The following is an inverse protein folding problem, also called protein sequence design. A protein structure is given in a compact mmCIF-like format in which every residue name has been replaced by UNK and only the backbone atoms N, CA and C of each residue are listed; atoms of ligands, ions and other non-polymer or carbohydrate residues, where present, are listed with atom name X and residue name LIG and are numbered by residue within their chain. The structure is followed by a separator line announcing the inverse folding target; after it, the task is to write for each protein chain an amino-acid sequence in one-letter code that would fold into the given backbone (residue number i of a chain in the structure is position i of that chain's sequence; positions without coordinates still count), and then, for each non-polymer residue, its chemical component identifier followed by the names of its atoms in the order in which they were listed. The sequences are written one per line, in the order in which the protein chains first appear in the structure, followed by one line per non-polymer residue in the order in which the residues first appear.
data_IF_392314861317
#
_entry.id   IF_392314861317
#
_cell.length_a   1.000
_cell.length_b   1.000
_cell.length_c   1.000
_cell.angle_alpha   90.00
_cell.angle_beta   90.00
_cell.angle_gamma   90.00
#
_symmetry.space_group_name_H-M   'P 1'
#
loop_
_entity.id
_entity.type
_entity.pdbx_description
1 polymer ?
#
# COMPACT_ATOMS: atom_id res chain seq x y z
N UNK A 1 -8.54 -26.37 7.93
CA UNK A 1 -7.89 -26.62 6.41
C UNK A 1 -6.47 -26.92 6.15
N UNK A 2 -6.80 -28.46 5.97
CA UNK A 2 -5.52 -29.45 5.58
C UNK A 2 -4.49 -28.68 4.88
N UNK A 3 -3.36 -28.34 5.26
CA UNK A 3 -1.96 -27.61 3.99
C UNK A 3 -1.46 -29.01 3.77
N UNK A 4 -1.58 -28.66 2.48
CA UNK A 4 -1.19 -29.83 1.76
C UNK A 4 0.40 -29.52 1.30
N UNK A 5 1.01 -30.57 1.66
CA UNK A 5 2.34 -30.51 1.47
C UNK A 5 3.00 -31.12 0.57
N UNK A 6 4.28 -30.12 0.25
CA UNK A 6 5.17 -31.63 -1.32
C UNK A 6 6.67 -31.63 -0.59
N UNK A 7 7.00 -32.32 -1.91
CA UNK A 7 8.66 -32.76 -1.47
C UNK A 7 9.12 -31.57 -2.21
N UNK A 8 10.34 -31.12 -1.25
CA UNK A 8 11.53 -30.84 -2.86
C UNK A 8 12.50 -32.38 -3.38
N UNK A 9 12.36 -31.93 -4.75
CA UNK A 9 12.55 -33.02 -5.93
C UNK A 9 14.36 -33.32 -5.50
N UNK A 10 14.80 -32.49 -4.96
CA UNK A 10 16.62 -32.74 -4.82
C UNK A 10 17.24 -32.99 -3.42
N UNK A 11 15.89 -33.03 -1.85
CA UNK A 11 16.39 -33.41 -0.92
C UNK A 11 15.33 -34.34 -0.08
N UNK A 12 14.32 -34.29 -1.15
CA UNK A 12 13.19 -34.98 0.29
C UNK A 12 12.52 -34.39 1.18
N UNK A 13 12.73 -33.03 1.40
CA UNK A 13 12.43 -32.57 2.84
C UNK A 13 10.88 -32.26 1.99
N UNK A 14 10.15 -31.74 3.48
CA UNK A 14 8.66 -31.91 3.19
C UNK A 14 8.08 -29.77 3.03
N UNK A 15 7.79 -29.64 1.83
CA UNK A 15 7.71 -28.09 1.91
C UNK A 15 6.46 -27.46 1.86
N UNK A 16 6.44 -26.23 2.48
CA UNK A 16 4.87 -25.86 2.48
C UNK A 16 4.78 -24.38 1.86
N UNK A 17 3.84 -24.16 0.27
CA UNK A 17 4.16 -23.44 -0.25
C UNK A 17 3.09 -22.24 0.61
N UNK A 18 4.24 -21.17 0.65
CA UNK A 18 2.76 -19.95 1.01
C UNK A 18 2.22 -19.28 -0.11
N UNK A 19 1.15 -18.54 -0.22
CA UNK A 19 0.73 -17.91 -1.32
C UNK A 19 1.08 -17.98 -2.94
N UNK A 20 0.96 -17.81 -3.69
CA UNK A 20 0.79 -17.91 -5.10
C UNK A 20 2.23 -17.43 -5.68
N UNK A 21 3.81 -17.84 -5.09
CA UNK A 21 4.86 -18.14 -5.44
C UNK A 21 4.67 -19.74 -6.92
N UNK A 22 5.27 -19.01 -7.89
CA UNK A 22 5.47 -20.18 -8.40
C UNK A 22 6.63 -20.77 -8.09
N UNK A 23 7.27 -20.29 -8.01
CA UNK A 23 8.75 -20.85 -7.43
C UNK A 23 9.17 -20.34 -5.99
N UNK A 24 9.91 -21.43 -5.21
CA UNK A 24 10.41 -21.35 -3.62
C UNK A 24 11.67 -21.88 -3.35
N UNK A 25 12.72 -21.12 -2.98
CA UNK A 25 13.82 -21.85 -2.09
C UNK A 25 13.89 -22.46 -1.41
N UNK A 26 14.02 -24.09 -1.46
CA UNK A 26 14.02 -25.05 -0.54
C UNK A 26 15.22 -24.98 0.87
N UNK A 27 14.50 -24.50 2.11
CA UNK A 27 15.39 -24.18 3.21
C UNK A 27 16.17 -25.13 3.86
N UNK A 28 16.34 -26.09 3.22
CA UNK A 28 17.09 -27.11 3.88
C UNK A 28 18.44 -27.46 2.28
N UNK A 29 18.01 -27.28 1.23
CA UNK A 29 19.32 -27.50 0.26
C UNK A 29 19.48 -26.20 -0.96
N UNK A 30 18.55 -25.47 -0.36
CA UNK A 30 18.63 -24.19 -1.08
C UNK A 30 18.19 -24.15 -2.73
N UNK A 31 17.92 -25.13 -3.43
CA UNK A 31 17.50 -25.44 -5.13
C UNK A 31 16.06 -25.03 -4.92
N UNK A 32 15.93 -24.20 -5.81
CA UNK A 32 14.65 -23.90 -6.59
C UNK A 32 13.63 -24.73 -6.78
N UNK A 33 12.87 -24.49 -6.62
CA UNK A 33 11.53 -25.46 -6.56
C UNK A 33 10.07 -25.12 -6.82
N UNK A 34 9.92 -25.36 -8.29
CA UNK A 34 8.22 -25.12 -8.77
C UNK A 34 7.45 -25.93 -7.90
N UNK A 35 7.04 -24.63 -8.01
CA UNK A 35 5.52 -25.16 -6.48
C UNK A 35 3.81 -25.23 -8.06
N UNK A 36 3.87 -26.40 -7.59
CA UNK A 36 3.02 -27.50 -8.63
C UNK A 36 1.28 -26.22 -8.38
N UNK A 37 1.02 -25.67 -9.46
CA UNK A 37 -0.07 -24.86 -9.77
C UNK A 37 -1.55 -24.97 -8.89
N UNK A 38 -1.84 -26.47 -8.78
CA UNK A 38 -3.02 -26.39 -7.70
C UNK A 38 -2.42 -26.66 -6.54
N UNK A 39 -1.53 -26.14 -6.04
CA UNK A 39 -0.42 -26.00 -4.66
C UNK A 39 -0.34 -24.70 -4.17
N UNK A 40 -0.47 -23.68 -5.52
CA UNK A 40 -0.26 -22.43 -4.97
C UNK A 40 -1.84 -22.11 -4.80
N UNK A 41 -1.89 -21.46 -3.44
CA UNK A 41 -2.88 -20.68 -3.19
C UNK A 41 -2.84 -19.94 -4.63
N UNK A 42 -4.15 -19.53 -5.15
CA UNK A 42 -5.05 -18.94 -5.87
C UNK A 42 -5.31 -17.67 -4.53
N UNK A 43 -4.52 -16.43 -4.66
CA UNK A 43 -4.75 -15.33 -3.50
C UNK A 43 -5.96 -15.58 -3.69
N UNK A 44 -7.01 -15.90 -2.56
CA UNK A 44 -8.10 -15.98 -2.05
C UNK A 44 -8.57 -14.39 -2.34
N UNK A 45 -7.24 -13.05 -2.12
CA UNK A 45 -7.49 -11.95 -2.25
C UNK A 45 -8.10 -11.69 -3.58
N UNK A 46 -8.01 -12.61 -4.99
CA UNK A 46 -8.59 -12.35 -6.51
C UNK A 46 -10.17 -13.31 -6.29
N UNK A 47 -10.76 -13.74 -5.47
CA UNK A 47 -11.67 -14.13 -5.30
C UNK A 47 -12.67 -13.18 -4.47
N UNK A 48 -12.14 -11.85 -3.43
CA UNK A 48 -12.80 -11.06 -2.92
C UNK A 48 -13.62 -10.60 -3.36
N UNK A 49 -14.92 -9.81 -2.88
CA UNK A 49 -15.80 -9.18 -3.34
C UNK A 49 -15.23 -7.56 -3.74
N UNK A 50 -15.19 -6.73 -4.64
CA UNK A 50 -14.93 -5.72 -4.84
C UNK A 50 -15.60 -4.46 -4.05
N UNK A 51 -15.26 -4.84 -2.51
CA UNK A 51 -16.21 -3.25 -1.90
C UNK A 51 -16.51 -1.55 -2.38
N UNK A 52 -15.33 -1.52 -3.34
CA UNK A 52 -14.97 0.08 -4.06
C UNK A 52 -14.19 -0.25 -4.71
N UNK A 53 -14.46 0.29 -6.23
CA UNK A 53 -13.35 0.94 -7.28
C UNK A 53 -13.65 1.85 -7.69
N UNK A 54 -12.97 3.30 -7.53
CA UNK A 54 -12.97 4.40 -8.10
C UNK A 54 -11.97 4.75 -9.24
N UNK A 55 -11.94 5.57 -10.06
CA UNK A 55 -11.24 6.24 -11.12
C UNK A 55 -11.05 6.75 -11.12
N UNK A 56 -11.65 7.78 -10.07
CA UNK A 56 -11.81 9.46 -10.38
C UNK A 56 -12.24 9.95 -11.21
N UNK A 57 -13.20 9.47 -12.17
CA UNK A 57 -14.10 10.37 -13.05
C UNK A 57 -15.32 11.49 -12.15
N UNK A 58 -15.32 10.88 -11.16
CA UNK A 58 -16.39 11.45 -10.13
C UNK A 58 -15.92 11.99 -8.88
N UNK A 59 -16.71 12.41 -7.91
CA UNK A 59 -16.47 12.27 -6.36
C UNK A 59 -17.15 11.66 -5.92
N UNK A 60 -18.47 10.73 -6.26
CA UNK A 60 -19.56 10.22 -5.59
C UNK A 60 -19.20 9.44 -4.21
N UNK A 61 -17.67 8.87 -4.09
CA UNK A 61 -17.28 8.38 -3.24
C UNK A 61 -16.65 9.37 -1.81
N UNK A 62 -17.21 10.54 -1.67
CA UNK A 62 -16.78 11.81 -0.94
C UNK A 62 -15.52 11.48 -0.50
N UNK A 63 -14.26 11.00 -1.37
CA UNK A 63 -12.58 12.03 -1.24
C UNK A 63 -12.75 13.34 -0.59
N UNK A 64 -11.82 13.53 0.28
CA UNK A 64 -11.59 14.89 0.51
C UNK A 64 -11.27 15.87 -0.50
N UNK A 65 -11.81 17.28 -0.81
CA UNK A 65 -11.24 18.10 -1.69
C UNK A 65 -11.50 19.35 -2.04
N UNK A 66 -10.46 20.41 -2.40
CA UNK A 66 -10.72 21.53 -2.58
C UNK A 66 -8.89 22.23 -1.57
N UNK A 67 -9.19 23.08 -1.43
CA UNK A 67 -8.03 23.53 -0.79
C UNK A 67 -7.95 23.58 1.13
N UNK A 68 -7.01 23.04 1.76
CA UNK A 68 -6.52 22.06 2.86
C UNK A 68 -5.60 22.62 3.28
N UNK A 69 -5.68 24.47 3.66
CA UNK A 69 -4.19 24.57 4.04
C UNK A 69 -3.98 24.71 5.23
N UNK A 70 -2.59 24.55 5.51
CA UNK A 70 -2.34 24.11 7.37
C UNK A 70 -1.08 24.91 7.70
N UNK A 71 -0.81 24.68 8.74
CA UNK A 71 0.98 24.82 8.94
C UNK A 71 1.79 23.88 8.66
N UNK A 72 1.63 22.60 8.09
CA UNK A 72 2.00 21.94 7.12
C UNK A 72 1.81 21.91 6.10
N UNK A 73 1.54 22.32 5.24
CA UNK A 73 1.29 22.72 3.77
C UNK A 73 0.31 23.88 3.43
N UNK A 74 0.79 24.77 2.94
CA UNK A 74 -0.08 25.84 2.38
C UNK A 74 0.64 26.23 0.89
N UNK A 75 -0.17 26.60 -0.24
CA UNK A 75 -1.07 25.90 -0.63
C UNK A 75 -1.38 24.31 -0.31
N UNK A 76 -2.22 23.39 0.21
CA UNK A 76 -2.72 22.31 -0.19
C UNK A 76 -4.26 22.00 -1.10
N UNK A 77 -3.81 21.46 -2.01
CA UNK A 77 -4.96 21.48 -3.29
C UNK A 77 -5.57 19.93 -3.85
N UNK A 78 -6.46 19.81 -3.39
CA UNK A 78 -7.17 18.15 -3.85
C UNK A 78 -8.04 18.35 -4.68
N UNK A 79 -8.09 17.86 -6.09
CA UNK A 79 -9.08 17.66 -7.21
C UNK A 79 -9.28 16.76 -7.47
N UNK A 80 -10.54 16.29 -8.37
CA UNK A 80 -10.84 15.17 -8.51
C UNK A 80 -11.06 15.32 -9.82
N UNK A 81 -10.42 15.17 -11.10
CA UNK A 81 -10.78 15.84 -12.52
C UNK A 81 -10.03 14.69 -13.45
N UNK A 82 -10.25 14.89 -14.47
CA UNK A 82 -10.25 13.94 -15.56
C UNK A 82 -9.72 12.75 -15.46
N UNK A 83 -10.49 11.93 -14.45
CA UNK A 83 -9.86 10.35 -14.13
C UNK A 83 -8.54 10.49 -13.25
N UNK A 84 -8.34 11.40 -12.13
CA UNK A 84 -7.33 11.40 -11.20
C UNK A 84 -8.15 12.13 -9.99
N UNK A 85 -7.23 11.93 -8.99
CA UNK A 85 -7.10 12.53 -7.70
C UNK A 85 -5.82 13.43 -7.71
N UNK A 86 -5.66 14.65 -7.54
CA UNK A 86 -4.74 15.25 -8.13
C UNK A 86 -4.44 15.97 -6.75
N UNK A 87 -3.60 15.85 -6.53
CA UNK A 87 -3.14 16.88 -5.07
C UNK A 87 -1.59 17.29 -5.26
N UNK A 88 -1.66 18.77 -4.99
CA UNK A 88 -0.85 19.60 -5.26
C UNK A 88 -0.57 20.77 -4.12
N UNK A 89 0.40 20.41 -3.20
CA UNK A 89 0.77 21.08 -2.13
C UNK A 89 2.16 21.80 -2.21
N UNK A 90 2.42 23.06 -1.32
CA UNK A 90 3.86 23.66 -1.01
C UNK A 90 3.76 23.10 0.78
N UNK A 91 5.21 22.54 0.53
CA UNK A 91 5.51 21.88 1.75
C UNK A 91 6.23 23.51 2.79
N UNK A 92 5.02 23.34 3.86
CA UNK A 92 5.11 24.91 4.72
C UNK A 92 6.48 24.37 5.74
N UNK A 93 6.22 23.22 6.58
CA UNK A 93 7.08 22.47 7.40
C UNK A 93 7.68 21.37 6.86
N UNK A 94 8.72 20.71 7.31
CA UNK A 94 9.62 19.38 6.80
C UNK A 94 8.77 18.15 7.57
N UNK A 95 8.72 17.05 7.07
CA UNK A 95 8.22 15.72 7.55
C UNK A 95 6.83 16.07 8.07
N UNK A 96 6.66 16.85 6.49
CA UNK A 96 4.52 16.43 6.67
C UNK A 96 3.71 15.95 6.14
N UNK A 97 2.78 15.31 7.06
CA UNK A 97 2.00 14.33 6.01
C UNK A 97 0.45 15.01 5.77
N UNK A 98 0.00 14.86 4.57
CA UNK A 98 -1.65 14.67 4.25
C UNK A 98 -2.39 13.46 4.12
N UNK A 99 -3.43 13.10 4.47
CA UNK A 99 -4.18 12.39 4.49
C UNK A 99 -5.49 12.26 4.03
N UNK A 100 -5.86 11.83 3.12
CA UNK A 100 -7.68 11.42 2.73
C UNK A 100 -8.01 9.97 3.00
N UNK A 101 -9.20 9.55 3.71
CA UNK A 101 -9.40 8.31 4.04
C UNK A 101 -11.02 8.03 3.55
N UNK A 102 -11.57 7.10 3.19
CA UNK A 102 -12.99 6.31 3.04
C UNK A 102 -13.28 6.24 4.60
N UNK A 103 -14.24 6.99 5.25
CA UNK A 103 -15.52 6.58 6.12
C UNK A 103 -15.78 5.52 6.08
N UNK A 104 -16.70 5.30 5.01
CA UNK A 104 -17.49 4.46 4.66
C UNK A 104 -16.90 2.93 4.72
N UNK A 105 -15.70 2.37 4.50
CA UNK A 105 -15.71 0.70 4.46
C UNK A 105 -14.13 0.53 5.76
N UNK A 106 -14.99 -0.53 6.49
CA UNK A 106 -14.22 -0.59 7.72
C UNK A 106 -13.77 -1.67 7.33
N UNK A 107 -12.74 -2.20 7.16
CA UNK A 107 -12.33 -3.66 6.74
C UNK A 107 -11.12 -4.59 7.69
N UNK A 108 -11.24 -5.21 7.82
CA UNK A 108 -9.77 -6.16 8.73
C UNK A 108 -8.93 -6.50 7.57
N UNK A 109 -9.35 -7.69 6.93
CA UNK A 109 -8.90 -8.61 6.02
C UNK A 109 -9.45 -7.41 4.51
N UNK A 110 -8.28 -7.02 4.15
CA UNK A 110 -8.62 -6.52 2.56
C UNK A 110 -7.36 -6.64 1.72
N UNK A 111 -7.90 -6.85 0.16
CA UNK A 111 -6.58 -6.07 -0.72
C UNK A 111 -6.73 -4.55 -1.40
N UNK A 112 -6.18 -3.87 -0.82
CA UNK A 112 -6.09 -2.67 -1.61
C UNK A 112 -5.16 -2.56 -2.30
N UNK A 113 -5.53 -1.69 -3.83
CA UNK A 113 -4.65 -1.59 -5.21
C UNK A 113 -4.70 0.22 -5.58
N UNK A 114 -3.41 0.35 -5.85
CA UNK A 114 -3.62 1.79 -5.91
C UNK A 114 -2.52 2.24 -6.86
N UNK A 115 -3.26 2.91 -8.69
CA UNK A 115 -2.39 3.59 -9.27
C UNK A 115 -2.21 4.88 -9.01
N UNK A 116 -0.64 5.19 -8.62
CA UNK A 116 -0.34 6.99 -8.58
C UNK A 116 1.02 6.69 -9.62
N UNK A 117 1.24 8.19 -9.39
CA UNK A 117 2.24 8.90 -9.63
C UNK A 117 3.08 10.09 -9.26
N UNK A 118 4.19 10.36 -9.03
CA UNK A 118 5.01 11.52 -8.54
C UNK A 118 4.98 11.96 -10.24
N UNK A 119 4.71 13.60 -9.58
CA UNK A 119 4.27 14.83 -11.15
C UNK A 119 5.28 15.44 -11.06
N UNK A 120 5.58 16.38 -9.52
CA UNK A 120 6.27 17.29 -8.89
C UNK A 120 7.03 17.30 -8.12
N UNK A 121 8.22 18.10 -7.83
CA UNK A 121 9.05 17.62 -6.72
C UNK A 121 10.32 16.92 -6.94
N UNK A 122 11.47 17.03 -5.84
CA UNK A 122 12.65 16.15 -5.70
C UNK A 122 12.44 14.90 -5.48
N UNK A 123 12.80 13.54 -6.17
CA UNK A 123 12.52 12.41 -5.90
C UNK A 123 12.84 12.14 -4.65
N UNK A 124 13.41 12.27 -3.62
CA UNK A 124 13.69 11.98 -2.54
C UNK A 124 13.27 13.03 -1.59
N UNK A 125 12.81 13.90 -2.23
CA UNK A 125 11.95 15.38 -1.29
C UNK A 125 10.36 14.87 -0.84
N UNK A 126 9.89 14.10 -1.04
CA UNK A 126 8.14 13.47 -0.66
C UNK A 126 8.44 12.06 -0.81
N UNK A 127 7.09 11.58 -0.15
CA UNK A 127 6.87 10.29 -0.40
C UNK A 127 5.21 10.59 -0.49
N UNK A 128 4.80 9.51 -1.61
CA UNK A 128 3.14 9.12 -1.39
C UNK A 128 2.86 7.28 -1.23
N UNK A 129 1.17 7.12 -1.07
CA UNK A 129 1.45 5.84 -0.47
C UNK A 129 -0.16 5.75 0.04
N UNK A 130 -0.51 4.55 0.57
CA UNK A 130 -1.84 4.42 1.18
C UNK A 130 -1.67 4.35 2.31
N UNK A 131 -2.61 4.54 2.86
CA UNK A 131 -2.97 4.39 4.45
C UNK A 131 -3.84 3.31 4.60
N UNK A 132 -3.79 2.88 5.86
CA UNK A 132 -4.74 1.00 6.14
C UNK A 132 -4.91 1.34 7.55
N UNK A 133 -5.89 0.60 7.82
CA UNK A 133 -6.43 -0.07 9.21
C UNK A 133 -6.18 1.57 10.21
N UNK A 134 -6.71 2.86 9.25
CA UNK A 134 -6.95 4.02 10.10
C UNK A 134 -7.93 3.43 10.92
N UNK A 135 -7.86 4.48 12.35
CA UNK A 135 -8.66 4.42 13.57
C UNK A 135 -9.19 6.01 13.74
N UNK A 136 -8.15 6.95 13.48
CA UNK A 136 -8.31 8.42 13.13
C UNK A 136 -6.69 8.81 12.62
N UNK A 137 -6.41 10.35 12.80
CA UNK A 137 -5.09 10.85 12.17
C UNK A 137 -4.10 10.77 13.01
N UNK A 138 -4.37 9.93 13.75
CA UNK A 138 -2.95 9.80 14.47
C UNK A 138 -2.76 8.28 15.08
N UNK A 139 -3.81 7.30 14.01
CA UNK A 139 -3.50 5.82 14.63
C UNK A 139 -4.43 5.01 13.37
N UNK A 140 -2.86 5.04 12.84
CA UNK A 140 -2.85 4.07 11.13
C UNK A 140 -1.68 3.90 10.45
N UNK A 141 -1.75 2.81 9.78
CA UNK A 141 -0.40 1.87 9.02
C UNK A 141 -0.30 2.87 7.40
N UNK A 142 0.77 3.45 7.11
CA UNK A 142 1.28 3.93 6.11
C UNK A 142 2.47 2.82 5.41
N UNK A 143 2.15 2.31 3.84
CA UNK A 143 2.65 2.17 2.78
C UNK A 143 3.30 3.12 1.75
N UNK A 144 4.08 3.50 1.76
CA UNK A 144 4.71 4.44 1.11
C UNK A 144 5.65 4.81 -0.15
N UNK A 145 5.74 4.94 -0.87
CA UNK A 145 7.18 4.82 -1.97
C UNK A 145 8.02 6.19 -2.13
N UNK A 146 9.38 6.64 -2.59
CA UNK A 146 9.61 7.67 -3.24
C UNK A 146 9.67 7.47 -4.80
N UNK A 147 10.03 8.53 -5.23
CA UNK A 147 10.97 8.32 -6.86
C UNK A 147 11.86 8.11 -6.84
N UNK A 148 12.86 8.08 -5.66
CA UNK A 148 14.08 7.78 -5.67
C UNK A 148 14.66 6.24 -5.62
N UNK A 149 12.89 5.36 -5.95
CA UNK A 149 13.54 3.65 -5.72
C UNK A 149 13.35 3.39 -4.20
N UNK A 150 12.76 4.31 -2.94
CA UNK A 150 12.63 3.56 -1.84
C UNK A 150 11.60 3.31 -1.11
N UNK A 151 10.83 2.41 -0.57
CA UNK A 151 9.66 2.62 -0.15
C UNK A 151 9.75 1.98 1.18
N UNK A 152 8.83 2.57 2.34
CA UNK A 152 9.18 1.79 4.07
C UNK A 152 6.99 1.38 4.09
N UNK A 153 7.50 0.86 5.40
CA UNK A 153 6.05 1.17 6.20
C UNK A 153 6.09 1.18 7.21
N UNK A 154 5.25 2.26 7.46
CA UNK A 154 5.23 2.91 9.01
C UNK A 154 3.66 3.14 9.90
N UNK A 155 3.72 2.82 10.78
CA UNK A 155 2.86 3.10 11.59
C UNK A 155 2.91 4.51 12.96
N UNK A 156 1.79 5.31 12.51
CA UNK A 156 1.58 5.99 13.83
C UNK A 156 0.77 5.69 14.54
N UNK A 157 0.86 5.43 16.27
CA UNK A 157 0.45 5.44 17.39
C UNK A 157 0.25 6.02 18.23
N UNK A 158 -0.48 6.80 18.46
CA UNK A 158 -0.88 8.00 19.08
C UNK A 158 -0.16 9.22 18.72
N UNK A 159 0.05 8.98 17.17
CA UNK A 159 0.78 10.26 16.62
C UNK A 159 2.14 10.30 16.64
N UNK A 160 2.63 8.97 17.33
CA UNK A 160 4.43 8.64 17.13
C UNK A 160 5.00 7.61 16.36
N UNK A 161 5.38 8.12 15.57
CA UNK A 161 5.56 6.96 14.10
C UNK A 161 6.36 5.76 14.80
N UNK A 162 6.59 4.56 14.36
CA UNK A 162 7.39 3.41 14.23
C UNK A 162 7.20 2.62 12.99
N UNK A 163 8.54 2.24 12.59
CA UNK A 163 8.94 2.02 10.96
C UNK A 163 8.73 0.43 11.04
N UNK A 164 7.59 -0.46 10.85
CA UNK A 164 8.14 -1.96 10.86
C UNK A 164 8.78 -2.44 9.98
N UNK A 165 9.05 -1.70 8.58
CA UNK A 165 9.58 -1.93 7.57
C UNK A 165 10.41 -0.07 7.35
N UNK A 166 11.72 -0.40 7.96
CA UNK A 166 12.74 1.17 7.50
C UNK A 166 12.42 1.10 6.04
N UNK A 167 13.42 2.43 5.46
CA UNK A 167 13.70 2.82 4.04
C UNK A 167 14.31 1.77 3.62
N UNK A 168 14.26 0.90 2.68
CA UNK A 168 14.46 0.00 1.54
C UNK A 168 14.34 0.29 0.05
N UNK A 169 15.37 0.12 -0.68
CA UNK A 169 15.30 0.17 -1.67
C UNK A 169 15.20 -1.12 -2.44
N UNK A 170 14.68 -0.62 -3.68
CA UNK A 170 13.77 -1.68 -4.30
C UNK A 170 13.58 -0.81 -6.22
N UNK A 171 14.07 -1.79 -6.86
CA UNK A 171 13.93 -1.65 -8.70
C UNK A 171 12.11 -1.99 -9.02
N UNK A 172 11.68 -2.50 -8.13
CA UNK A 172 10.19 -2.64 -8.85
C UNK A 172 9.39 -1.22 -8.91
N UNK A 173 10.07 -0.01 -8.39
CA UNK A 173 9.69 1.05 -8.55
C UNK A 173 9.74 1.90 -10.01
N UNK A 174 9.21 1.98 -10.30
CA UNK A 174 9.47 2.82 -12.02
C UNK A 174 9.67 4.62 -11.47
N UNK A 175 10.64 5.27 -11.67
CA UNK A 175 10.85 6.38 -11.60
C UNK A 175 10.12 7.16 -12.01
N UNK A 176 9.40 8.38 -12.53
CA UNK A 176 8.94 9.27 -13.20
C UNK A 176 7.20 8.62 -13.84
N UNK A 177 7.05 7.13 -13.26
CA UNK A 177 6.57 6.40 -13.85
C UNK A 177 5.25 6.29 -12.78
N UNK A 178 3.86 5.43 -13.54
CA UNK A 178 2.88 4.96 -12.73
C UNK A 178 3.50 4.06 -12.03
N UNK A 179 3.12 4.38 -10.64
CA UNK A 179 3.29 3.06 -9.84
C UNK A 179 2.02 2.14 -9.22
N UNK A 180 1.78 0.98 -9.37
CA UNK A 180 0.51 0.32 -8.51
C UNK A 180 1.14 -0.39 -7.48
N UNK A 181 0.35 0.45 -5.94
CA UNK A 181 0.99 0.16 -3.99
C UNK A 181 -0.20 -1.09 -4.24
N UNK A 182 0.09 -2.18 -4.19
CA UNK A 182 -0.67 -3.28 -3.25
C UNK A 182 -0.43 -3.28 -2.12
N UNK A 183 -1.80 -3.55 -0.70
CA UNK A 183 -1.23 -4.22 0.23
C UNK A 183 -2.27 -5.12 0.73
N UNK A 184 -2.26 -6.34 0.91
CA UNK A 184 -3.15 -7.77 1.34
C UNK A 184 -2.78 -7.97 2.69
N UNK A 185 -3.81 -8.07 3.76
CA UNK A 185 -3.79 -8.14 4.64
C UNK A 185 -4.68 -9.33 5.17
N UNK A 186 -4.03 -9.89 6.25
CA UNK A 186 -5.31 -11.18 6.24
C UNK A 186 -4.44 -11.32 7.51
N UNK A 187 -5.55 -11.18 8.75
CA UNK A 187 -5.20 -11.23 10.21
C UNK A 187 -4.14 -10.18 10.47
N UNK A 188 -3.33 -10.50 10.75
CA UNK A 188 -1.48 -9.68 11.15
C UNK A 188 -0.82 -10.09 10.07
N UNK A 189 -0.84 -11.13 9.46
CA UNK A 189 0.04 -11.26 8.01
C UNK A 189 -0.67 -9.92 7.17
N UNK A 190 0.64 -8.98 7.11
CA UNK A 190 0.49 -7.87 5.89
C UNK A 190 1.54 -7.85 5.07
N UNK A 191 1.35 -8.18 3.29
CA UNK A 191 2.17 -8.31 2.17
C UNK A 191 1.86 -7.29 1.18
N UNK A 192 3.17 -6.75 0.87
CA UNK A 192 3.77 -5.43 0.62
C UNK A 192 4.08 -5.85 -1.41
N UNK A 193 3.29 -5.23 -2.22
CA UNK A 193 3.67 -5.30 -3.70
C UNK A 193 3.48 -3.74 -4.20
N UNK A 194 4.55 -3.74 -5.17
CA UNK A 194 4.84 -2.57 -5.43
C UNK A 194 4.91 -2.90 -7.42
N UNK A 195 3.76 -2.38 -7.88
CA UNK A 195 4.08 -3.51 -9.61
C UNK A 195 3.94 -4.45 -10.03
N UNK A 196 3.30 -5.29 -8.90
CA UNK A 196 3.08 -6.89 -8.82
C UNK A 196 4.29 -7.88 -8.40
N UNK A 197 5.17 -7.25 -7.74
CA UNK A 197 6.52 -7.68 -7.20
C UNK A 197 5.91 -7.58 -5.48
N UNK A 198 6.42 -8.79 -4.87
CA UNK A 198 6.02 -8.49 -3.05
C UNK A 198 7.34 -8.13 -2.76
N UNK A 199 7.81 -7.04 -2.25
CA UNK A 199 8.22 -6.32 -1.51
C UNK A 199 9.09 -6.67 -0.43
N UNK A 200 7.86 -6.85 0.34
CA UNK A 200 8.17 -7.24 1.85
C UNK A 200 6.79 -7.71 2.49
N UNK A 201 6.94 -8.60 3.42
CA UNK A 201 5.95 -9.31 4.09
C UNK A 201 6.21 -9.39 5.89
N UNK A 202 5.27 -9.06 6.36
CA UNK A 202 5.34 -8.67 8.54
C UNK A 202 4.26 -9.41 8.76
N UNK A 203 4.29 -10.08 9.62
CA UNK A 203 3.13 -10.21 11.08
C UNK A 203 3.47 -9.02 11.65
N UNK A 204 2.32 -8.00 11.91
CA UNK A 204 1.52 -6.83 12.93
C UNK A 204 0.70 -6.74 13.47
N UNK A 205 0.53 -6.63 14.19
CA UNK A 205 -0.99 -6.47 15.15
C UNK A 205 -1.28 -5.11 15.89
N UNK A 206 -1.07 -4.33 15.31
CA UNK A 206 -1.14 -2.49 16.00
C UNK A 206 -2.07 -2.52 15.77
N UNK A 207 -2.73 -2.90 14.48
CA UNK A 207 -4.31 -2.28 14.31
C UNK A 207 -4.86 -3.51 13.52
N UNK A 208 -6.02 -4.72 13.94
CA UNK A 208 -6.53 -5.53 12.94
C UNK A 208 -7.60 -5.49 12.49
N UNK A 209 -8.48 -3.92 12.59
CA UNK A 209 -9.31 -3.51 11.24
C UNK A 209 -8.95 -1.93 11.32
N UNK A 210 -9.99 -1.25 10.45
CA UNK A 210 -9.96 0.27 10.08
C UNK A 210 -10.22 0.61 8.53
N UNK A 211 -10.32 1.82 8.56
CA UNK A 211 -10.37 2.15 7.04
C UNK A 211 -9.17 1.95 5.97
N UNK A 212 -9.45 2.61 5.03
CA UNK A 212 -8.66 2.76 3.94
C UNK A 212 -8.23 4.34 2.76
N UNK A 213 -7.39 4.77 2.96
CA UNK A 213 -7.17 6.14 2.18
C UNK A 213 -5.85 6.23 1.34
N UNK A 214 -5.74 7.62 0.49
CA UNK A 214 -4.11 8.07 0.34
C UNK A 214 -3.42 8.68 1.05
N UNK A 215 -2.22 8.94 0.63
CA UNK A 215 -1.43 10.09 1.64
C UNK A 215 -0.67 10.47 0.89
N UNK A 216 0.35 11.83 1.17
CA UNK A 216 1.36 12.40 0.89
C UNK A 216 2.25 13.04 1.45
N UNK A 217 3.75 13.06 1.65
CA UNK A 217 4.32 13.53 2.45
C UNK A 217 5.72 14.23 2.23
N UNK A 218 5.66 15.50 2.49
CA UNK A 218 6.77 16.66 1.94
C UNK A 218 7.56 16.53 3.18
N UNK A 219 8.82 15.78 3.07
CA UNK A 219 10.20 16.26 3.60
C UNK A 219 11.36 17.57 3.95
N UNK A 220 10.87 18.59 2.49
CA UNK A 220 11.63 19.52 2.38
C UNK A 220 10.74 20.73 2.14
N UNK A 221 11.04 21.34 3.34
CA UNK A 221 10.11 23.21 3.56
C UNK A 221 10.50 23.91 2.07
N UNK A 222 9.43 24.22 1.65
CA UNK A 222 9.43 25.16 0.58
C UNK A 222 9.45 24.37 -0.89
N UNK A 223 8.62 23.33 -0.77
CA UNK A 223 9.57 22.16 -1.76
C UNK A 223 7.89 22.37 -2.35
N UNK A 224 7.30 22.78 -3.72
CA UNK A 224 5.94 21.74 -4.05
C UNK A 224 6.24 21.03 -5.03
N UNK A 225 4.83 20.13 -4.17
CA UNK A 225 4.71 18.45 -5.06
C UNK A 225 3.48 18.50 -5.40
N UNK A 226 3.70 17.65 -6.50
CA UNK A 226 2.20 17.39 -7.22
C UNK A 226 2.14 15.79 -7.63
N UNK A 227 0.93 14.93 -6.76
CA UNK A 227 0.47 13.73 -7.19
C UNK A 227 -0.66 13.31 -7.92
N UNK A 228 -0.73 12.38 -8.69
CA UNK A 228 -1.79 11.55 -9.44
C UNK A 228 -2.23 10.35 -8.56
N UNK A 229 -3.27 10.19 -7.76
CA UNK A 229 -3.82 8.90 -7.90
C UNK A 229 -4.72 8.90 -9.04
N UNK A 230 -4.79 7.36 -9.82
CA UNK A 230 -5.19 7.39 -10.94
C UNK A 230 -6.73 6.26 -10.92
N UNK A 231 -6.13 5.57 -9.95
CA UNK A 231 -7.42 4.54 -9.37
C UNK A 231 -7.74 4.08 -7.72
N UNK A 232 -8.34 3.39 -7.23
CA UNK A 232 -8.01 3.12 -5.86
C UNK A 232 -9.37 1.45 -5.97
N UNK A 233 -8.69 0.83 -5.40
CA UNK A 233 -9.23 -0.69 -5.34
C UNK A 233 -9.04 -1.14 -4.43
N UNK A 234 -10.63 -1.60 -3.57
CA UNK A 234 -10.77 -2.01 -2.37
C UNK A 234 -11.34 -3.29 -2.68
N UNK A 235 -11.07 -4.51 -2.24
CA UNK A 235 -11.53 -5.93 -2.01
C UNK A 235 -11.16 -6.24 -0.80
N UNK A 236 -12.83 -7.16 -0.49
CA UNK A 236 -12.85 -8.12 0.93
C UNK A 236 -13.40 -8.97 0.51
N UNK A 237 -13.12 -10.47 1.84
CA UNK A 237 -13.70 -11.65 1.84
C UNK A 237 -15.21 -10.83 2.13
N UNK A 238 -15.95 -12.00 1.55
CA UNK A 238 -17.50 -11.98 1.64
C UNK A 238 -17.99 -12.34 2.91
N UNK A 239 -18.97 -11.05 3.82
CA UNK A 239 -19.42 -10.93 5.03
C UNK A 239 -18.39 -9.83 5.29
N UNK A 240 -17.12 -9.46 5.14
CA UNK A 240 -16.70 -7.84 5.75
C UNK A 240 -17.67 -6.29 5.58
N UNK A 241 -18.93 -6.83 5.27
CA UNK A 241 -19.88 -5.48 4.91
C UNK A 241 -19.91 -4.51 6.39
#
# INVERSE_FOLDING_TARGET
MTSQSFHCPACGAPLIPRGNAAVISCPHCHTSVIVPEELREESDAAQWTTLLFDNFASNDNNWLVGNHDSEYFSPLNQVIADGRYRWEAQVSRASSISTSWLGAYRVSDFHLTVNSKHILGSKAGSSWGVIFRVQDNRNYYYFHITDSQFFAVSVTKNGQWLNPIDWKRTDAIKPNGVNQLEVIARGTNLIFLINGQIVSEIDDDYYGQGVVGVAIEGYLSGEKIIFDFLDFTLRAPRGQE
#
